data_IF_557901094623
#
_entry.id   IF_557901094623
#
_cell.length_a   1.000
_cell.length_b   1.000
_cell.length_c   1.000
_cell.angle_alpha   90.00
_cell.angle_beta   90.00
_cell.angle_gamma   90.00
#
_symmetry.space_group_name_H-M   'P 1'
#
loop_
_entity.id
_entity.type
_entity.pdbx_description
1 polymer ?
#
# COMPACT_ATOMS: atom_id res chain seq x y z
N UNK A 1 7.83 -2.83 -29.40
CA UNK A 1 7.09 -1.40 -29.17
C UNK A 1 5.78 -1.80 -28.03
N UNK A 2 5.50 -1.02 -27.46
CA UNK A 2 4.06 -1.23 -26.61
C UNK A 2 3.45 0.19 -27.01
N UNK A 3 1.80 0.17 -27.10
CA UNK A 3 1.12 1.01 -27.35
C UNK A 3 0.34 0.54 -26.30
N UNK A 4 0.04 1.90 -25.20
CA UNK A 4 -0.95 1.83 -24.31
C UNK A 4 -1.88 2.87 -24.56
N UNK A 5 -3.28 2.64 -24.16
CA UNK A 5 -4.51 3.46 -24.87
C UNK A 5 -4.92 4.09 -23.49
N UNK A 6 -4.79 5.31 -22.66
CA UNK A 6 -6.19 6.00 -21.64
C UNK A 6 -7.19 6.43 -21.84
N UNK A 7 -7.95 6.04 -20.72
CA UNK A 7 -9.30 6.88 -20.96
C UNK A 7 -9.30 7.59 -19.75
N UNK A 8 -9.68 8.68 -20.20
CA UNK A 8 -10.21 9.60 -18.45
C UNK A 8 -11.48 10.72 -18.81
N UNK A 9 -11.85 10.76 -17.68
CA UNK A 9 -13.06 11.71 -17.77
C UNK A 9 -13.11 13.48 -17.67
N UNK A 10 -11.69 13.91 -17.72
CA UNK A 10 -11.35 15.00 -17.87
C UNK A 10 -10.84 15.23 -18.94
N UNK A 11 -11.42 16.81 -19.63
CA UNK A 11 -11.40 17.34 -20.93
C UNK A 11 -10.41 17.72 -20.90
N UNK A 12 -9.95 17.83 -22.43
CA UNK A 12 -8.28 17.94 -22.79
C UNK A 12 -7.39 19.04 -22.48
N UNK A 13 -8.05 19.90 -22.01
CA UNK A 13 -7.66 20.92 -21.44
C UNK A 13 -6.63 20.93 -20.46
N UNK A 14 -7.31 19.90 -19.08
CA UNK A 14 -7.19 19.46 -18.15
C UNK A 14 -5.91 18.03 -18.30
N UNK A 15 -6.44 17.10 -19.65
CA UNK A 15 -6.04 16.04 -19.83
C UNK A 15 -4.62 16.18 -20.43
N UNK A 16 -3.95 16.64 -20.44
CA UNK A 16 -2.91 17.09 -21.64
C UNK A 16 -1.88 15.70 -21.63
N UNK A 17 -0.93 15.47 -22.82
CA UNK A 17 -0.88 14.00 -22.98
C UNK A 17 0.53 14.14 -21.56
N UNK A 18 1.10 15.13 -21.39
CA UNK A 18 2.21 15.03 -20.58
C UNK A 18 1.33 14.66 -19.01
N UNK A 19 0.57 15.46 -18.78
CA UNK A 19 -0.17 15.01 -17.29
C UNK A 19 -0.43 13.54 -17.28
N UNK A 20 -1.34 13.01 -18.27
CA UNK A 20 -2.06 11.70 -18.10
C UNK A 20 -0.63 10.79 -17.88
N UNK A 21 0.65 11.13 -19.08
CA UNK A 21 1.89 10.21 -18.74
C UNK A 21 2.34 10.03 -17.39
N UNK A 22 2.15 11.56 -16.69
CA UNK A 22 2.75 11.63 -15.18
C UNK A 22 1.41 10.83 -14.42
N UNK A 23 0.48 11.20 -14.04
CA UNK A 23 -0.31 10.24 -13.00
C UNK A 23 -0.29 8.92 -13.70
N UNK A 24 0.03 7.91 -15.13
CA UNK A 24 0.08 6.97 -15.16
C UNK A 24 1.67 6.37 -14.84
N UNK A 25 2.12 7.10 -14.56
CA UNK A 25 3.82 6.75 -13.74
C UNK A 25 3.29 7.19 -12.25
N UNK A 26 2.60 7.81 -11.70
CA UNK A 26 2.07 7.79 -10.66
C UNK A 26 1.13 6.84 -10.19
N UNK A 27 0.32 6.66 -10.47
CA UNK A 27 -0.38 5.04 -10.39
C UNK A 27 -0.03 4.12 -10.23
N UNK A 28 1.35 3.78 -11.40
CA UNK A 28 2.06 2.84 -11.32
C UNK A 28 3.26 2.68 -10.17
N UNK A 29 3.44 3.99 -9.91
CA UNK A 29 4.47 3.96 -8.37
C UNK A 29 3.57 3.76 -7.37
N UNK A 30 2.46 3.58 -7.51
CA UNK A 30 1.61 2.90 -6.21
C UNK A 30 1.45 1.68 -5.98
N UNK A 31 1.24 1.01 -7.55
CA UNK A 31 1.37 -0.43 -7.63
C UNK A 31 2.76 -1.13 -7.47
N UNK A 32 3.66 -0.67 -8.20
CA UNK A 32 4.91 -1.01 -7.70
C UNK A 32 5.70 -0.94 -6.13
N UNK A 33 4.80 0.33 -5.42
CA UNK A 33 5.22 0.64 -3.80
C UNK A 33 4.43 -0.89 -3.09
N UNK A 34 3.41 -1.39 -3.62
CA UNK A 34 2.53 -2.47 -2.68
C UNK A 34 3.06 -3.86 -2.98
N UNK A 35 3.51 -4.06 -4.36
CA UNK A 35 3.82 -5.65 -4.99
C UNK A 35 4.33 -6.18 -4.55
N UNK A 36 5.36 -5.45 -4.36
CA UNK A 36 6.69 -6.46 -3.62
C UNK A 36 6.25 -6.97 -2.41
N UNK A 37 5.91 -5.99 -1.53
CA UNK A 37 5.23 -6.34 -0.10
C UNK A 37 4.76 -7.71 -0.07
N UNK A 38 3.05 -7.34 -0.75
CA UNK A 38 2.04 -8.40 -0.63
C UNK A 38 3.01 -9.92 -1.51
N UNK A 39 3.61 -9.46 -2.54
CA UNK A 39 4.24 -11.08 -2.92
C UNK A 39 4.97 -11.63 -2.22
N UNK A 40 6.13 -10.78 -1.18
CA UNK A 40 7.26 -11.12 -0.42
C UNK A 40 7.27 -11.58 0.63
N UNK A 41 6.53 -9.94 1.27
CA UNK A 41 6.21 -10.11 2.91
C UNK A 41 5.24 -11.10 3.49
N UNK A 42 4.00 -10.55 2.49
CA UNK A 42 3.20 -11.55 2.84
C UNK A 42 2.30 -12.66 2.39
N UNK A 43 3.46 -13.29 1.28
CA UNK A 43 3.45 -14.30 0.32
C UNK A 43 2.02 -14.43 -0.22
N UNK A 44 1.21 -13.07 -0.45
CA UNK A 44 -0.02 -13.86 -1.16
C UNK A 44 -0.39 -14.71 -2.56
N UNK A 45 0.39 -14.42 -3.67
CA UNK A 45 0.57 -15.31 -4.66
C UNK A 45 0.79 -16.64 -4.44
N UNK A 46 1.31 -17.18 -3.18
CA UNK A 46 0.81 -18.78 -2.59
C UNK A 46 0.31 -19.06 -1.74
N UNK A 47 -0.94 -17.38 -1.53
CA UNK A 47 -2.18 -18.06 -0.69
C UNK A 47 -3.26 -18.08 -0.90
N UNK A 48 -4.11 -19.46 -1.01
CA UNK A 48 -5.48 -19.80 -1.60
C UNK A 48 -6.34 -19.50 -0.67
N UNK A 49 -7.12 -18.25 -0.35
CA UNK A 49 -7.95 -18.30 0.35
C UNK A 49 -9.08 -19.02 -0.09
N UNK A 50 -10.36 -20.21 1.08
CA UNK A 50 -10.77 -20.77 0.59
C UNK A 50 -12.26 -20.63 0.70
N UNK A 51 -12.15 -19.27 1.83
CA UNK A 51 -13.94 -18.41 1.87
C UNK A 51 -14.03 -17.69 1.26
N UNK A 52 -15.37 -17.67 0.68
CA UNK A 52 -15.78 -16.32 -0.05
C UNK A 52 -15.27 -15.03 -0.78
N UNK A 53 -15.17 -14.37 0.45
CA UNK A 53 -14.90 -12.82 0.70
C UNK A 53 -12.98 -12.80 0.77
N UNK A 54 -13.09 -13.90 0.85
CA UNK A 54 -11.37 -13.93 1.87
C UNK A 54 -10.10 -13.34 1.06
N UNK A 55 -9.80 -13.37 -0.03
CA UNK A 55 -8.84 -12.77 -0.89
C UNK A 55 -9.36 -11.18 -0.85
N UNK A 56 -10.60 -10.62 -1.08
CA UNK A 56 -10.53 -9.85 -0.51
C UNK A 56 -10.74 -8.89 0.76
N UNK A 57 -10.74 -9.53 2.00
CA UNK A 57 -10.62 -9.26 3.30
C UNK A 57 -9.30 -9.47 3.66
N UNK A 58 -8.47 -10.53 2.84
CA UNK A 58 -7.45 -10.45 3.08
C UNK A 58 -6.11 -9.51 2.55
N UNK A 59 -6.71 -8.80 1.10
CA UNK A 59 -6.09 -7.84 0.47
C UNK A 59 -6.47 -6.35 1.53
N UNK A 60 -7.44 -6.92 2.06
CA UNK A 60 -7.89 -5.34 2.93
C UNK A 60 -6.89 -5.39 4.40
N UNK A 61 -6.89 -6.59 4.87
CA UNK A 61 -6.38 -6.67 6.30
C UNK A 61 -4.75 -5.93 5.82
N UNK A 62 -4.08 -6.77 4.43
CA UNK A 62 -2.77 -6.31 4.81
C UNK A 62 -2.77 -5.00 4.15
N UNK A 63 -3.19 -4.15 3.42
CA UNK A 63 -3.59 -3.11 2.71
C UNK A 63 -3.17 -1.98 4.43
N UNK A 64 -3.89 -2.30 5.11
CA UNK A 64 -4.65 -2.16 6.71
C UNK A 64 -3.03 -2.11 7.62
N UNK A 65 -2.65 -3.61 7.62
CA UNK A 65 -1.06 -3.40 8.28
C UNK A 65 -0.26 -2.60 7.64
N UNK A 66 0.19 -2.36 6.31
CA UNK A 66 1.03 -1.69 5.65
C UNK A 66 0.81 0.08 6.08
N UNK A 67 -0.35 0.38 6.04
CA UNK A 67 -0.81 1.85 6.65
C UNK A 67 -0.19 1.96 7.54
N UNK A 68 -0.74 1.05 8.52
CA UNK A 68 -0.31 1.17 9.66
C UNK A 68 1.49 1.40 10.39
N UNK A 69 1.92 0.37 9.77
CA UNK A 69 3.42 0.68 9.80
C UNK A 69 4.08 2.40 9.21
N UNK A 70 3.39 2.28 8.02
CA UNK A 70 4.08 3.94 7.13
C UNK A 70 3.51 5.13 8.23
N UNK A 71 2.45 4.50 9.34
CA UNK A 71 1.84 5.71 9.62
C UNK A 71 2.95 5.41 11.02
N UNK A 72 2.98 4.36 11.36
CA UNK A 72 4.52 4.89 12.00
C UNK A 72 5.24 4.95 12.01
N UNK A 73 6.12 5.64 10.74
CA UNK A 73 7.25 5.42 10.43
C UNK A 73 8.31 4.56 9.95
N UNK A 74 7.41 3.32 9.55
CA UNK A 74 8.44 2.44 8.73
C UNK A 74 8.92 2.53 7.21
N UNK A 75 10.06 2.72 7.38
CA UNK A 75 10.72 2.60 5.70
C UNK A 75 10.48 1.07 5.28
N UNK A 76 11.10 0.02 6.13
CA UNK A 76 11.22 -1.26 5.70
C UNK A 76 9.71 -2.19 6.39
N UNK A 77 8.71 -2.50 5.86
CA UNK A 77 7.81 -2.80 6.25
C UNK A 77 8.24 -4.67 6.69
N UNK A 78 8.64 -5.16 5.71
CA UNK A 78 9.49 -6.75 6.20
C UNK A 78 10.12 -6.33 7.69
N UNK A 79 10.33 -5.69 7.72
CA UNK A 79 11.18 -5.53 9.22
C UNK A 79 10.39 -5.45 9.89
N UNK A 80 9.49 -4.00 9.78
CA UNK A 80 8.82 -3.88 10.87
C UNK A 80 7.53 -5.26 11.43
N UNK A 81 7.33 -5.42 10.04
CA UNK A 81 6.15 -7.06 10.62
C UNK A 81 6.95 -8.30 11.55
N UNK A 82 8.23 -7.99 11.06
CA UNK A 82 8.90 -9.30 11.74
C UNK A 82 9.51 -8.97 13.50
N UNK A 83 9.00 -7.69 13.93
CA UNK A 83 9.58 -6.67 14.94
C UNK A 83 7.71 -6.88 15.72
N UNK A 84 6.96 -6.74 15.23
CA UNK A 84 5.59 -6.58 15.60
C UNK A 84 5.28 -8.45 15.41
N UNK A 85 5.92 -9.10 15.00
CA UNK A 85 5.35 -10.42 15.44
C UNK A 85 5.94 -11.23 16.58
N UNK A 86 6.69 -10.53 17.41
CA UNK A 86 7.36 -10.63 18.35
C UNK A 86 7.03 -10.70 19.86
N UNK A 87 5.95 -9.70 20.10
CA UNK A 87 4.97 -9.83 21.09
C UNK A 87 3.96 -9.44 21.13
N UNK A 88 2.98 -9.78 21.68
CA UNK A 88 1.44 -8.70 21.79
C UNK A 88 1.23 -7.81 22.00
N UNK A 89 2.73 -6.87 22.81
CA UNK A 89 2.65 -5.55 23.31
C UNK A 89 3.23 -4.40 22.23
N UNK A 90 4.05 -5.20 21.00
CA UNK A 90 4.15 -4.36 19.30
C UNK A 90 2.91 -4.10 19.25
N UNK A 91 2.20 -5.43 18.50
CA UNK A 91 0.71 -5.60 18.06
C UNK A 91 0.42 -4.26 18.82
N UNK A 92 0.19 -4.07 20.17
CA UNK A 92 -0.81 -3.10 20.65
C UNK A 92 -0.27 -1.96 20.33
N UNK A 93 1.46 -1.81 20.42
CA UNK A 93 1.65 -0.17 20.06
C UNK A 93 1.39 0.00 18.35
N UNK A 94 1.47 -0.62 17.66
CA UNK A 94 0.90 -0.75 16.49
C UNK A 94 -0.25 -0.31 16.02
N UNK A 95 -1.26 -0.52 16.70
CA UNK A 95 -2.94 -0.14 16.91
C UNK A 95 -2.83 1.16 17.18
N UNK A 96 -1.73 1.27 18.38
CA UNK A 96 -2.12 2.48 19.02
C UNK A 96 -1.11 3.80 18.45
N UNK A 97 -1.86 4.20 16.74
CA UNK A 97 -1.30 5.74 16.36
C UNK A 97 -0.38 6.84 17.23
N UNK A 98 0.58 6.50 17.31
CA UNK A 98 1.10 7.70 17.86
C UNK A 98 1.34 8.73 16.61
N UNK A 99 0.15 9.65 16.77
CA UNK A 99 0.38 10.99 15.87
C UNK A 99 0.99 11.81 16.27
N UNK A 100 2.35 11.93 15.35
CA UNK A 100 3.33 13.20 15.77
C UNK A 100 2.52 14.28 16.02
N UNK A 101 2.84 14.69 17.26
CA UNK A 101 1.89 15.84 18.08
C UNK A 101 2.57 17.03 16.85
N UNK A 102 1.07 17.79 16.13
CA UNK A 102 1.48 18.77 15.59
C UNK A 102 2.39 19.83 16.37
N UNK A 103 3.70 20.15 15.90
CA UNK A 103 4.43 21.28 16.83
C UNK A 103 3.55 22.43 16.04
N UNK A 104 2.59 23.35 16.69
CA UNK A 104 2.58 24.43 16.91
C UNK A 104 3.38 25.54 16.39
N UNK A 105 3.52 26.15 15.15
CA UNK A 105 4.83 27.06 15.29
C UNK A 105 3.98 27.93 14.30
#
# INVERSE_FOLDING_TARGET
MEVVYAICSLPFEHARPTAIMTWMRQHCGIENNLHWIHDVTFYEDRQRPHTRNGAQVLATLRNTAINLHRLNGADNIAEACRITALTANRRLDLLNLQFPSSQAC
#
